data_IF_262713421583
#
_entry.id   IF_262713421583
#
_cell.length_a   1.000
_cell.length_b   1.000
_cell.length_c   1.000
_cell.angle_alpha   90.00
_cell.angle_beta   90.00
_cell.angle_gamma   90.00
#
_symmetry.space_group_name_H-M   'P 1'
#
loop_
_entity.id
_entity.type
_entity.pdbx_description
1 polymer ?
#
# COMPACT_ATOMS: atom_id res chain seq x y z
N UNK A 1 -5.32 40.75 2.70
CA UNK A 1 -6.16 39.67 3.51
C UNK A 1 -5.51 38.60 2.61
N UNK A 2 -4.58 38.14 3.81
CA UNK A 2 -4.04 36.86 3.10
C UNK A 2 -4.35 35.52 3.61
N UNK A 3 -4.99 35.15 2.20
CA UNK A 3 -5.71 33.69 2.31
C UNK A 3 -4.72 32.54 2.68
N UNK A 4 -4.85 31.56 3.09
CA UNK A 4 -3.59 30.25 3.26
C UNK A 4 -5.25 28.86 3.16
N UNK A 5 -4.66 28.16 2.11
CA UNK A 5 -5.03 27.19 1.70
C UNK A 5 -4.28 25.64 2.30
N UNK A 6 -5.23 24.98 2.99
CA UNK A 6 -4.49 23.71 3.89
C UNK A 6 -3.72 23.37 2.92
N UNK A 7 -2.52 22.33 2.54
CA UNK A 7 -1.93 21.58 2.26
C UNK A 7 -3.02 20.21 1.80
N UNK A 8 -3.33 20.16 0.44
CA UNK A 8 -4.36 18.79 0.17
C UNK A 8 -3.23 17.61 0.46
N UNK A 9 -2.03 17.02 0.91
CA UNK A 9 -1.54 16.40 1.20
C UNK A 9 -1.24 15.46 2.40
N UNK A 10 -0.97 16.46 3.23
CA UNK A 10 -0.19 16.82 4.67
C UNK A 10 -1.58 16.56 5.85
N UNK A 11 -2.89 17.18 5.33
CA UNK A 11 -4.03 17.42 6.37
C UNK A 11 -3.87 18.22 6.97
N UNK A 12 -3.03 19.26 6.90
CA UNK A 12 -2.60 20.34 8.12
C UNK A 12 -1.70 19.59 9.19
N UNK A 13 -0.96 18.42 9.13
CA UNK A 13 0.28 18.06 9.49
C UNK A 13 1.59 18.53 9.34
N UNK A 14 1.86 18.76 8.71
CA UNK A 14 3.50 19.33 7.94
C UNK A 14 3.96 18.30 7.51
N UNK A 15 3.83 17.03 7.34
CA UNK A 15 4.62 15.43 6.83
C UNK A 15 3.85 14.97 5.88
N UNK A 16 4.39 13.93 5.35
CA UNK A 16 3.39 13.32 4.24
C UNK A 16 3.72 12.08 5.04
N UNK A 17 3.16 10.87 4.75
CA UNK A 17 3.51 9.34 5.22
C UNK A 17 4.88 8.77 4.67
N UNK A 18 5.68 7.91 4.92
CA UNK A 18 6.76 7.79 4.56
C UNK A 18 6.91 6.49 3.48
N UNK A 19 7.02 6.01 2.66
CA UNK A 19 7.28 4.75 1.56
C UNK A 19 7.17 3.53 2.91
N UNK A 20 8.28 3.75 4.42
CA UNK A 20 7.59 2.75 4.73
C UNK A 20 6.34 2.41 6.02
N UNK A 21 5.94 3.33 5.97
CA UNK A 21 4.54 3.55 6.44
C UNK A 21 3.78 2.97 5.67
N UNK A 22 3.70 3.47 4.31
CA UNK A 22 2.61 3.32 3.27
C UNK A 22 3.24 1.76 3.16
N UNK A 23 4.00 0.78 3.58
CA UNK A 23 4.09 -0.44 3.16
C UNK A 23 3.52 -1.40 4.13
N UNK A 24 3.60 -0.77 5.00
CA UNK A 24 3.06 -1.84 6.54
C UNK A 24 1.49 -1.92 6.50
N UNK A 25 1.11 -0.77 6.30
CA UNK A 25 -0.33 -0.47 5.92
C UNK A 25 -1.16 -1.55 4.94
N UNK A 26 -0.27 -1.78 3.90
CA UNK A 26 -0.76 -1.94 2.75
C UNK A 26 -0.93 -3.56 3.08
N UNK A 27 0.77 -3.93 3.71
CA UNK A 27 0.62 -5.41 3.98
C UNK A 27 -0.24 -5.85 5.42
N UNK A 28 -0.64 -5.07 5.83
CA UNK A 28 -1.60 -5.04 7.24
C UNK A 28 -3.04 -5.21 6.57
N UNK A 29 -3.52 -3.84 5.54
CA UNK A 29 -4.89 -4.58 4.87
C UNK A 29 -5.45 -5.35 4.08
N UNK A 30 -3.78 -5.71 3.18
CA UNK A 30 -3.97 -7.08 2.12
C UNK A 30 -3.97 -8.19 2.99
N UNK A 31 -2.89 -8.38 4.27
CA UNK A 31 -3.89 -9.39 5.52
C UNK A 31 -4.70 -9.57 5.77
N UNK A 32 -5.58 -8.32 5.96
CA UNK A 32 -6.89 -8.61 6.37
C UNK A 32 -7.91 -8.50 5.54
N UNK A 33 -7.79 -8.46 3.97
CA UNK A 33 -8.45 -8.99 3.33
C UNK A 33 -8.35 -10.41 2.81
N UNK A 34 -6.84 -11.18 2.96
CA UNK A 34 -6.67 -12.75 2.73
C UNK A 34 -7.53 -13.14 4.40
N UNK A 35 -7.69 -12.82 5.14
CA UNK A 35 -8.41 -13.50 6.63
C UNK A 35 -10.06 -13.40 6.11
N UNK A 36 -10.72 -12.51 5.99
CA UNK A 36 -11.95 -12.31 4.82
C UNK A 36 -12.32 -13.25 4.23
N UNK A 37 -11.52 -12.97 3.21
CA UNK A 37 -11.77 -14.12 2.08
C UNK A 37 -11.06 -14.68 1.36
N UNK A 38 -11.05 -16.19 1.48
CA UNK A 38 -10.12 -16.98 0.36
C UNK A 38 -10.09 -17.18 -0.83
N UNK A 39 -9.58 -15.73 -1.05
CA UNK A 39 -9.18 -15.10 -2.59
C UNK A 39 -7.47 -16.33 -3.02
N UNK A 40 -7.58 -17.01 -3.88
CA UNK A 40 -6.64 -16.95 -4.47
C UNK A 40 -5.42 -16.17 -5.08
N UNK A 41 -6.04 -15.22 -5.62
CA UNK A 41 -5.43 -14.04 -6.34
C UNK A 41 -6.00 -12.70 -5.43
N UNK A 42 -5.02 -11.58 -5.10
CA UNK A 42 -5.24 -10.24 -4.73
C UNK A 42 -4.20 -9.36 -5.58
N UNK A 43 -4.81 -8.19 -6.01
CA UNK A 43 -3.63 -6.98 -6.73
C UNK A 43 -4.32 -5.96 -6.23
N UNK A 44 -3.21 -5.61 -5.86
CA UNK A 44 -2.50 -4.06 -4.65
C UNK A 44 -2.05 -3.49 -5.69
N UNK A 45 -2.49 -1.80 -6.27
CA UNK A 45 -2.26 -0.88 -6.47
C UNK A 45 -1.81 0.50 -5.53
N UNK A 46 -0.53 0.43 -5.54
CA UNK A 46 0.30 1.66 -5.19
C UNK A 46 1.03 2.35 -5.93
N UNK A 47 1.40 3.53 -4.97
CA UNK A 47 2.33 4.48 -5.58
C UNK A 47 3.71 3.61 -5.99
N UNK A 48 4.42 3.96 -6.80
CA UNK A 48 5.71 3.06 -7.29
C UNK A 48 6.89 3.17 -6.72
N UNK A 49 6.89 4.17 -5.49
CA UNK A 49 7.71 4.34 -4.72
C UNK A 49 7.68 3.09 -3.27
N UNK A 50 5.88 2.77 -3.25
CA UNK A 50 5.86 1.78 -2.48
C UNK A 50 5.74 0.74 -2.89
N UNK A 51 5.56 0.08 -4.23
CA UNK A 51 5.73 -0.94 -4.72
C UNK A 51 7.38 -1.49 -4.83
N UNK A 52 7.72 -0.20 -5.37
CA UNK A 52 9.84 -0.55 -5.69
C UNK A 52 10.32 -1.02 -4.01
N UNK A 53 10.01 -0.38 -2.61
CA UNK A 53 10.36 -0.90 -1.77
C UNK A 53 9.52 -2.10 -1.23
N UNK A 54 8.35 -2.73 -1.57
CA UNK A 54 7.73 -3.50 -1.31
C UNK A 54 8.33 -5.02 -1.95
N UNK A 55 8.47 -4.72 -3.45
CA UNK A 55 9.07 -5.57 -3.83
C UNK A 55 10.57 -5.89 -3.99
N UNK A 56 11.45 -4.93 -3.10
CA UNK A 56 13.02 -5.23 -3.04
C UNK A 56 13.40 -5.81 -1.65
N UNK A 57 12.67 -4.55 -0.94
CA UNK A 57 13.66 -4.39 0.55
C UNK A 57 12.36 -5.35 1.46
N UNK A 58 10.98 -5.15 0.82
CA UNK A 58 10.05 -5.54 2.09
C UNK A 58 9.53 -7.41 1.47
N UNK A 59 10.41 -7.86 0.62
CA UNK A 59 9.89 -9.09 0.00
C UNK A 59 9.69 -10.34 0.76
N UNK A 60 10.42 -10.31 2.03
CA UNK A 60 10.23 -11.43 2.69
C UNK A 60 8.87 -11.76 3.57
N UNK A 61 8.16 -9.98 3.40
CA UNK A 61 7.02 -9.76 4.49
C UNK A 61 5.89 -10.72 3.16
N UNK A 62 6.09 -10.07 2.20
CA UNK A 62 5.11 -10.58 0.86
C UNK A 62 4.74 -12.27 0.76
N UNK A 63 5.93 -13.05 0.89
CA UNK A 63 5.98 -14.37 0.35
C UNK A 63 5.77 -15.36 2.08
N UNK A 64 5.93 -14.45 3.11
CA UNK A 64 5.11 -14.96 4.18
C UNK A 64 3.82 -14.73 4.14
N UNK A 65 3.64 -13.79 3.64
CA UNK A 65 1.92 -14.11 3.92
C UNK A 65 0.93 -14.28 2.43
N UNK A 66 1.68 -14.74 1.48
CA UNK A 66 1.30 -15.81 0.40
C UNK A 66 1.46 -17.20 0.36
N UNK A 67 2.27 -17.41 1.40
CA UNK A 67 2.60 -19.29 2.05
C UNK A 67 1.40 -19.07 2.99
N UNK A 68 1.58 -18.20 4.05
CA UNK A 68 -0.05 -18.23 5.13
C UNK A 68 -1.21 -18.68 4.39
N UNK A 69 -1.78 -18.28 3.13
CA UNK A 69 -2.58 -18.19 2.96
C UNK A 69 -3.19 -18.37 1.75
N UNK A 70 -1.77 -19.49 0.78
CA UNK A 70 -1.94 -19.93 -0.17
C UNK A 70 -2.41 -19.28 -1.64
N UNK A 71 -2.17 -18.19 -1.36
CA UNK A 71 -2.83 -16.69 -2.40
C UNK A 71 -1.27 -16.17 -2.70
N UNK A 72 -2.15 -15.68 -3.95
CA UNK A 72 -0.93 -14.78 -4.93
C UNK A 72 -1.28 -13.29 -4.89
N UNK A 73 -0.04 -12.56 -4.43
CA UNK A 73 -0.16 -11.04 -4.10
C UNK A 73 0.24 -10.39 -5.37
N UNK A 74 -0.13 -9.56 -5.96
CA UNK A 74 0.49 -8.77 -7.10
C UNK A 74 0.05 -7.79 -6.81
N UNK A 75 1.87 -7.00 -6.58
CA UNK A 75 1.58 -5.70 -6.59
C UNK A 75 2.06 -4.80 -8.32
N UNK A 76 1.15 -4.02 -7.92
CA UNK A 76 0.48 -3.09 -9.55
C UNK A 76 1.09 -1.84 -9.28
N UNK A 77 2.40 -1.17 -9.40
CA UNK A 77 2.25 0.47 -9.51
C UNK A 77 1.86 1.29 -10.42
N UNK A 78 0.47 2.26 -10.09
CA UNK A 78 0.36 3.28 -10.35
C UNK A 78 0.57 4.53 -10.26
N UNK A 79 1.35 5.21 -11.06
CA UNK A 79 1.81 6.59 -11.74
C UNK A 79 1.29 7.45 -10.71
N UNK A 80 0.06 7.55 -11.40
CA UNK A 80 -1.03 8.77 -10.99
C UNK A 80 -1.74 8.18 -9.41
N UNK A 81 -1.56 7.61 -9.09
CA UNK A 81 -1.55 6.81 -7.79
C UNK A 81 -1.15 8.16 -6.32
N UNK A 82 -1.55 8.96 -5.65
CA UNK A 82 -0.87 9.55 -4.49
C UNK A 82 -0.37 8.50 -3.81
N UNK A 83 0.71 8.88 -2.99
CA UNK A 83 1.57 8.10 -2.21
C UNK A 83 0.91 7.31 -0.95
N UNK A 84 0.24 8.41 -0.07
CA UNK A 84 -1.01 7.70 0.91
C UNK A 84 -1.89 7.00 0.48
N UNK A 85 -2.18 6.68 -0.87
CA UNK A 85 -3.36 6.01 -1.31
C UNK A 85 -2.77 4.49 -2.02
N UNK A 86 -3.81 3.41 -1.69
CA UNK A 86 -3.59 2.25 -1.99
C UNK A 86 -5.09 1.96 -2.75
N UNK A 87 -5.11 0.82 -3.38
CA UNK A 87 -6.54 0.12 -3.96
C UNK A 87 -5.77 -1.38 -3.62
N UNK A 88 -6.87 -2.23 -3.36
CA UNK A 88 -7.03 -3.46 -2.90
C UNK A 88 -8.07 -4.12 -3.96
N UNK A 89 -8.06 -4.95 -4.84
CA UNK A 89 -8.55 -5.19 -5.97
C UNK A 89 -8.89 -6.82 -5.89
N UNK A 90 -9.84 -7.84 -5.88
CA UNK A 90 -9.96 -9.15 -5.37
C UNK A 90 -10.51 -10.12 -6.51
#
# INVERSE_FOLDING_TARGET
RVSYQKCPYCTGRGAVKSVTTMAIEVLRATKKELDKTRQKEIRVFVYPGVANYLLNEDRPSITRIESEHRAKIIIIAEPDMHIERFRIHR
#
